data_IF_829139409235
#
_entry.id   IF_829139409235
#
_cell.length_a   1.000
_cell.length_b   1.000
_cell.length_c   1.000
_cell.angle_alpha   90.00
_cell.angle_beta   90.00
_cell.angle_gamma   90.00
#
_symmetry.space_group_name_H-M   'P 1'
#
loop_
_entity.id
_entity.type
_entity.pdbx_description
1 polymer ?
#
# COMPACT_ATOMS: atom_id res chain seq x y z
N UNK A 1 -21.41 2.16 3.34
CA UNK A 1 -19.88 2.40 3.57
C UNK A 1 -18.85 2.05 2.57
N UNK A 2 -18.43 3.02 2.01
CA UNK A 2 -17.38 2.78 0.74
C UNK A 2 -16.31 1.33 1.06
N UNK A 3 -16.41 1.15 -0.48
CA UNK A 3 -15.62 -0.58 -0.02
C UNK A 3 -14.62 -0.34 -0.05
N UNK A 4 -13.56 1.31 -0.18
CA UNK A 4 -12.63 1.69 -0.52
C UNK A 4 -12.20 2.53 0.33
N UNK A 5 -12.73 2.22 1.39
CA UNK A 5 -12.42 3.05 2.75
C UNK A 5 -11.09 3.26 3.11
N UNK A 6 -10.06 2.42 2.98
CA UNK A 6 -8.72 2.10 3.25
C UNK A 6 -8.03 2.70 1.63
N UNK A 7 -8.47 3.57 0.82
CA UNK A 7 -8.13 4.41 -0.21
C UNK A 7 -8.14 5.26 -0.32
N UNK A 8 -7.56 6.33 -0.60
CA UNK A 8 -7.47 7.88 -1.28
C UNK A 8 -8.92 7.94 -2.01
N UNK A 9 -9.35 9.30 -1.73
CA UNK A 9 -10.97 9.32 -2.93
C UNK A 9 -10.26 9.11 -4.22
N UNK A 10 -8.99 9.87 -4.52
CA UNK A 10 -8.69 9.85 -5.88
C UNK A 10 -7.90 8.21 -6.46
N UNK A 11 -8.32 7.77 -7.81
CA UNK A 11 -7.99 6.65 -7.83
C UNK A 11 -6.66 6.92 -9.18
N UNK A 12 -5.55 6.22 -8.60
CA UNK A 12 -4.09 6.78 -9.86
C UNK A 12 -4.53 6.14 -11.34
N UNK A 13 -5.83 5.76 -11.54
CA UNK A 13 -6.28 5.34 -12.68
C UNK A 13 -6.63 6.75 -13.16
N UNK A 14 -7.67 7.58 -12.49
CA UNK A 14 -8.21 8.63 -13.10
C UNK A 14 -7.66 10.16 -13.19
N UNK A 15 -6.18 10.22 -12.42
CA UNK A 15 -5.42 11.03 -12.76
C UNK A 15 -4.12 11.11 -12.03
N UNK A 16 -3.38 10.06 -12.70
CA UNK A 16 -1.65 9.82 -11.95
C UNK A 16 -1.10 10.84 -11.35
N UNK A 17 -0.97 12.25 -11.75
CA UNK A 17 -0.42 13.14 -11.38
C UNK A 17 -0.67 14.11 -10.21
N UNK A 18 -2.14 13.68 -10.31
CA UNK A 18 -2.66 14.48 -8.47
C UNK A 18 -2.49 13.65 -7.78
N UNK A 19 -2.69 11.89 -8.00
CA UNK A 19 -2.56 10.94 -7.19
C UNK A 19 -1.81 11.03 -6.59
N UNK A 20 -0.09 11.68 -7.27
CA UNK A 20 1.19 10.83 -6.78
C UNK A 20 0.98 12.38 -5.67
N UNK A 21 0.60 13.57 -5.83
CA UNK A 21 0.65 14.72 -5.18
C UNK A 21 -0.15 14.70 -4.00
N UNK A 22 -1.33 13.54 -3.94
CA UNK A 22 -2.37 13.83 -3.02
C UNK A 22 -2.00 12.64 -1.48
N UNK A 23 -0.95 11.56 -2.30
CA UNK A 23 -0.16 10.75 -1.30
C UNK A 23 0.90 11.51 -0.41
N UNK A 24 1.28 12.40 -0.83
CA UNK A 24 2.61 12.57 -0.28
C UNK A 24 1.87 13.54 1.51
N UNK A 25 0.21 13.38 0.84
CA UNK A 25 0.08 14.54 2.44
C UNK A 25 0.11 13.75 3.64
N UNK A 26 -0.15 12.04 2.91
CA UNK A 26 -0.37 10.95 3.98
C UNK A 26 1.35 11.08 5.27
N UNK A 27 1.10 11.11 6.08
CA UNK A 27 2.18 10.77 6.92
C UNK A 27 2.53 9.62 6.97
N UNK A 28 4.66 9.41 7.05
CA UNK A 28 4.86 8.16 7.24
C UNK A 28 4.88 7.67 8.49
N UNK A 29 5.02 6.23 9.11
CA UNK A 29 4.44 6.16 10.16
C UNK A 29 5.90 5.22 10.70
N UNK A 30 6.53 5.71 11.97
CA UNK A 30 7.65 4.67 12.59
C UNK A 30 7.10 3.42 13.09
N UNK A 31 8.01 2.36 13.28
CA UNK A 31 7.63 1.19 13.48
C UNK A 31 7.27 1.29 15.23
N UNK A 32 6.79 1.66 16.30
CA UNK A 32 6.02 1.74 17.43
C UNK A 32 4.54 2.24 16.78
N UNK A 33 4.91 3.53 16.05
CA UNK A 33 3.27 3.93 15.70
C UNK A 33 2.44 2.74 14.76
N UNK A 34 3.29 1.75 13.79
CA UNK A 34 2.98 1.46 12.84
C UNK A 34 2.55 0.00 13.60
N UNK A 35 2.90 -0.52 14.93
CA UNK A 35 2.97 -1.41 15.85
C UNK A 35 0.98 -1.55 16.53
N UNK A 36 1.53 -0.16 17.07
CA UNK A 36 0.47 0.05 17.67
C UNK A 36 -1.04 -0.14 17.10
N UNK A 37 -1.07 0.68 15.63
CA UNK A 37 -2.25 0.93 14.76
C UNK A 37 -2.23 -0.63 13.62
N UNK A 38 -1.32 -1.61 14.01
CA UNK A 38 -1.40 -2.85 13.69
C UNK A 38 -1.86 -3.54 14.66
N UNK A 39 -1.64 -3.30 15.98
CA UNK A 39 -2.33 -4.47 16.86
C UNK A 39 -4.02 -3.96 17.26
N UNK A 40 -3.96 -2.70 17.27
CA UNK A 40 -5.72 -1.91 17.13
C UNK A 40 -6.54 -2.86 16.26
N UNK A 41 -5.70 -2.46 14.36
CA UNK A 41 -6.54 -3.31 13.73
C UNK A 41 -6.33 -4.78 14.00
N UNK A 42 -5.80 -5.68 14.42
CA UNK A 42 -5.92 -7.23 14.28
C UNK A 42 -7.10 -7.48 15.82
N UNK A 43 -6.56 -6.35 17.08
CA UNK A 43 -7.35 -6.87 18.23
C UNK A 43 -8.63 -6.59 18.17
N UNK A 44 -9.10 -5.31 17.86
CA UNK A 44 -9.87 -4.57 18.04
C UNK A 44 -10.91 -4.80 16.14
N UNK A 45 -10.64 -4.44 15.36
CA UNK A 45 -10.83 -4.43 14.26
C UNK A 45 -10.80 -2.94 13.75
N UNK A 46 -9.71 -2.44 14.11
CA UNK A 46 -9.97 -0.54 14.48
C UNK A 46 -10.01 -0.57 12.97
N UNK A 47 -10.67 -0.07 12.04
CA UNK A 47 -10.84 0.09 10.69
C UNK A 47 -10.30 1.41 10.38
N UNK A 48 -10.26 2.51 10.86
CA UNK A 48 -8.98 3.75 11.18
C UNK A 48 -7.81 3.49 11.29
N UNK A 49 -7.42 2.45 11.79
CA UNK A 49 -5.96 1.98 12.27
C UNK A 49 -5.23 1.31 11.38
N UNK A 50 -6.18 0.54 10.57
CA UNK A 50 -6.30 -0.16 8.76
C UNK A 50 -5.95 1.14 7.67
N UNK A 51 -6.80 1.90 8.00
CA UNK A 51 -6.88 3.60 7.06
C UNK A 51 -5.32 3.62 7.28
N UNK A 52 -4.82 4.12 7.98
CA UNK A 52 -3.81 4.52 8.45
C UNK A 52 -2.63 4.17 7.97
N UNK A 53 -2.75 2.58 8.34
CA UNK A 53 -1.56 1.94 8.11
C UNK A 53 -1.11 2.00 6.56
N UNK A 54 -2.36 1.55 5.62
CA UNK A 54 -2.37 1.33 4.05
C UNK A 54 -1.95 3.00 3.75
N UNK A 55 -2.38 4.00 4.27
CA UNK A 55 -2.40 6.01 3.75
C UNK A 55 -0.66 5.65 3.78
N UNK A 56 -0.11 5.56 5.09
CA UNK A 56 1.17 5.75 5.46
C UNK A 56 1.84 4.99 4.47
N UNK A 57 2.10 3.78 3.53
CA UNK A 57 2.50 3.03 2.49
C UNK A 57 2.17 3.48 0.81
N UNK A 58 1.18 4.21 0.40
CA UNK A 58 0.90 4.70 -0.43
C UNK A 58 2.10 4.96 -1.21
N UNK A 59 2.97 5.99 -0.55
CA UNK A 59 3.73 6.40 -1.06
C UNK A 59 5.24 5.51 -1.64
N UNK A 60 5.09 4.31 -0.71
CA UNK A 60 6.27 3.52 -1.14
C UNK A 60 5.49 2.64 -1.64
N UNK A 61 4.40 2.17 -2.07
CA UNK A 61 3.76 1.85 -3.53
C UNK A 61 3.97 2.42 -4.67
N UNK A 62 3.58 3.40 -4.49
CA UNK A 62 4.00 4.19 -5.97
C UNK A 62 5.32 4.89 -6.41
N UNK A 63 5.95 4.42 -5.39
CA UNK A 63 7.67 4.23 -5.88
C UNK A 63 8.25 3.29 -6.25
N UNK A 64 7.49 1.79 -5.39
CA UNK A 64 8.01 0.51 -6.07
C UNK A 64 7.74 0.36 -7.66
N UNK A 65 5.99 1.07 -7.99
CA UNK A 65 6.19 0.95 -9.51
C UNK A 65 6.47 1.73 -9.70
N UNK A 66 7.00 2.67 -10.02
CA UNK A 66 7.63 3.53 -10.71
C UNK A 66 8.92 3.09 -11.17
N UNK A 67 9.30 1.94 -10.33
CA UNK A 67 10.63 1.45 -10.46
C UNK A 67 10.56 0.15 -11.85
N UNK A 68 8.97 -0.32 -11.94
CA UNK A 68 9.15 -1.56 -12.80
C UNK A 68 8.43 -0.79 -14.13
N UNK A 69 8.13 0.43 -14.02
CA UNK A 69 7.58 0.92 -15.62
C UNK A 69 8.49 0.52 -16.79
N UNK A 70 8.25 0.61 -18.13
CA UNK A 70 8.71 0.10 -18.89
C UNK A 70 9.05 -1.74 -18.99
N UNK A 71 7.76 -1.71 -17.96
CA UNK A 71 7.90 -3.42 -18.24
C UNK A 71 6.44 -3.83 -19.16
N UNK A 72 6.02 -2.89 -19.60
CA UNK A 72 4.68 -2.98 -20.70
C UNK A 72 3.66 -3.28 -19.93
N UNK A 73 3.37 -2.45 -18.55
CA UNK A 73 1.82 -2.39 -18.03
C UNK A 73 2.22 -1.08 -18.00
N UNK A 74 0.82 -0.14 -18.09
CA UNK A 74 1.27 1.75 -17.28
C UNK A 74 1.42 1.50 -15.61
N UNK A 75 2.02 2.99 -15.41
CA UNK A 75 2.44 2.86 -13.67
C UNK A 75 1.13 2.66 -13.48
N UNK A 76 0.05 3.55 -13.71
CA UNK A 76 -1.38 3.26 -13.08
C UNK A 76 -1.91 2.12 -12.69
N UNK A 77 -1.73 0.84 -13.08
CA UNK A 77 -2.11 -0.51 -12.85
C UNK A 77 -1.47 -0.55 -11.93
N UNK A 78 0.26 -0.90 -12.11
CA UNK A 78 1.18 -1.23 -11.27
C UNK A 78 0.92 -0.61 -9.81
N UNK A 79 0.67 0.66 -9.33
CA UNK A 79 -0.11 1.37 -8.59
C UNK A 79 -0.86 0.60 -7.49
N UNK A 80 -2.31 0.21 -8.95
CA UNK A 80 -3.40 -0.05 -8.29
C UNK A 80 -2.90 -2.17 -7.65
N UNK A 81 -2.13 -2.77 -8.56
CA UNK A 81 -2.01 -4.16 -8.00
C UNK A 81 -1.10 -4.10 -6.45
N UNK A 82 -0.20 -3.17 -6.49
CA UNK A 82 0.53 -2.59 -4.94
C UNK A 82 -0.60 -2.00 -4.10
N UNK A 83 -1.55 -1.65 -4.27
CA UNK A 83 -2.54 -1.06 -3.61
C UNK A 83 -3.37 -2.02 -3.24
N UNK A 84 -3.41 -2.83 -4.08
CA UNK A 84 -4.45 -4.78 -3.44
C UNK A 84 -3.02 -5.32 -2.51
N UNK A 85 -2.21 -5.21 -2.99
CA UNK A 85 -1.43 -6.33 -2.30
C UNK A 85 -1.13 -5.15 -0.79
N UNK A 86 -0.82 -4.20 -0.57
CA UNK A 86 -0.49 -3.72 0.39
C UNK A 86 -1.80 -3.88 1.14
N UNK A 87 -3.01 -4.11 0.88
CA UNK A 87 -4.26 -4.09 1.75
C UNK A 87 -4.51 -5.40 2.33
N UNK A 88 -4.30 -6.24 1.23
CA UNK A 88 -4.07 -7.51 1.92
C UNK A 88 -2.60 -8.03 3.09
N UNK A 89 -1.55 -7.54 2.86
CA UNK A 89 -0.64 -7.69 3.82
C UNK A 89 -1.25 -6.94 5.10
N UNK A 90 -1.97 -5.88 5.60
CA UNK A 90 -2.33 -5.54 6.46
C UNK A 90 -3.33 -6.21 6.88
N UNK A 91 -4.24 -7.24 6.16
CA UNK A 91 -5.02 -8.50 6.46
C UNK A 91 -4.47 -9.38 7.30
N UNK A 92 -3.14 -9.64 6.51
CA UNK A 92 -2.57 -10.52 7.16
C UNK A 92 -1.06 -10.36 8.15
N UNK A 93 -0.60 -8.77 8.14
CA UNK A 93 -0.06 -8.55 9.01
C UNK A 93 0.06 -8.63 10.83
N UNK A 94 0.85 -9.02 11.03
CA UNK A 94 1.36 -9.98 12.39
C UNK A 94 2.34 -9.22 13.22
N UNK A 95 2.30 -7.88 14.15
CA UNK A 95 3.02 -7.09 14.28
C UNK A 95 3.63 -7.59 15.15
N UNK A 96 3.35 -9.26 15.94
CA UNK A 96 4.46 -9.33 16.92
C UNK A 96 5.32 -10.17 16.42
N UNK A 97 5.53 -10.03 14.73
CA UNK A 97 6.58 -11.01 14.55
C UNK A 97 7.66 -10.32 13.68
N UNK A 98 7.91 -8.78 14.42
CA UNK A 98 8.95 -7.90 14.25
C UNK A 98 9.63 -7.79 12.63
N UNK A 99 8.12 -8.17 11.83
CA UNK A 99 8.85 -7.84 10.58
C UNK A 99 7.73 -6.54 10.57
N UNK A 100 8.36 -5.70 9.29
CA UNK A 100 7.99 -4.12 9.19
C UNK A 100 6.76 -4.49 7.74
N UNK A 101 5.47 -3.98 7.88
CA UNK A 101 4.56 -3.81 7.00
C UNK A 101 4.98 -3.69 5.34
N UNK A 102 6.07 -2.56 5.44
CA UNK A 102 6.72 -2.58 3.80
C UNK A 102 7.03 -3.54 3.34
N UNK A 103 7.31 -4.79 4.51
CA UNK A 103 8.05 -5.65 3.55
C UNK A 103 6.55 -6.16 2.97
N UNK A 104 5.57 -6.60 2.94
CA UNK A 104 4.33 -7.05 2.51
C UNK A 104 4.60 -6.27 1.10
N UNK A 105 4.44 -4.38 1.37
CA UNK A 105 3.98 -4.33 0.01
C UNK A 105 5.42 -4.50 -1.14
N UNK A 106 6.64 -5.02 -0.62
CA UNK A 106 7.50 -5.34 -1.41
C UNK A 106 7.11 -6.78 -2.14
N UNK A 107 7.05 -7.54 -1.53
CA UNK A 107 6.60 -8.86 -1.84
C UNK A 107 5.31 -9.10 -3.02
N UNK A 108 4.26 -7.99 -2.76
CA UNK A 108 3.18 -8.18 -3.88
C UNK A 108 3.68 -7.88 -5.24
N UNK A 109 4.47 -7.14 -5.16
CA UNK A 109 5.15 -7.29 -6.63
C UNK A 109 5.90 -8.49 -7.18
N UNK A 110 6.37 -9.13 -6.14
CA UNK A 110 7.09 -10.24 -6.64
C UNK A 110 6.12 -11.45 -7.31
N UNK A 111 4.95 -11.22 -7.00
CA UNK A 111 3.40 -12.05 -7.32
C UNK A 111 3.22 -11.68 -8.55
N UNK A 112 3.60 -10.65 -8.95
CA UNK A 112 2.97 -10.37 -10.41
C UNK A 112 3.15 -10.59 -11.66
N UNK A 113 2.43 -11.05 -12.85
CA UNK A 113 2.76 -11.53 -13.71
C UNK A 113 3.48 -10.68 -14.51
N UNK A 114 4.59 -9.99 -14.49
CA UNK A 114 5.20 -9.18 -15.05
C UNK A 114 5.96 -9.43 -16.15
N UNK A 115 6.09 -9.55 -17.50
CA UNK A 115 7.16 -9.60 -18.15
C UNK A 115 8.96 -9.56 -17.51
N UNK A 116 9.49 -10.90 -17.81
CA UNK A 116 10.70 -10.86 -17.10
C UNK A 116 12.00 -10.06 -17.97
N UNK A 117 12.62 -9.77 -17.81
CA UNK A 117 13.61 -8.90 -18.09
C UNK A 117 14.86 -10.13 -18.62
N UNK A 118 14.62 -10.65 -19.85
CA UNK A 118 15.64 -11.24 -20.72
C UNK A 118 17.06 -11.31 -20.35
#
# INVERSE_FOLDING_TARGET
MSKNALLPAISPEGNLSRYLTQIRQFPMLEAEEEYGLATAWKERGDVEAAHQLVTSHLRLVAKIAMGYRGYGLPVSDLISEGNVGLMQGVKKFEPDRGFRLATYATVSYTHLTLPTKA
#
